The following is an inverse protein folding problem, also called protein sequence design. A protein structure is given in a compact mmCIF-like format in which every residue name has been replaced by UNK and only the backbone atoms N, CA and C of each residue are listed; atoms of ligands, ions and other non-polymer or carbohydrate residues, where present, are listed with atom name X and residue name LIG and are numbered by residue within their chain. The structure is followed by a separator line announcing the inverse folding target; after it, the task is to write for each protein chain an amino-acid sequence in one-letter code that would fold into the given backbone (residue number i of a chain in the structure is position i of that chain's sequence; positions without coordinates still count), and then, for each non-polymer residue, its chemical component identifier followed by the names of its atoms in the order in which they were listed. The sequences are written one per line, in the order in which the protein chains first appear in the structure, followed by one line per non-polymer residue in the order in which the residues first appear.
data_IF_897864650178
#
_entry.id   IF_897864650178
#
_cell.length_a   1.000
_cell.length_b   1.000
_cell.length_c   1.000
_cell.angle_alpha   90.00
_cell.angle_beta   90.00
_cell.angle_gamma   90.00
#
_symmetry.space_group_name_H-M   'P 1'
#
loop_
_entity.id
_entity.type
_entity.pdbx_description
1 polymer ?
#
# COMPACT_ATOMS: atom_id res chain seq x y z
N UNK A 1 -7.50 17.28 9.37
CA UNK A 1 -7.09 15.86 8.85
C UNK A 1 -8.06 15.29 9.19
N UNK A 2 -8.21 14.73 8.16
CA UNK A 2 -9.30 13.05 8.61
C UNK A 2 -8.50 12.52 8.67
N UNK A 3 -8.45 11.36 9.25
CA UNK A 3 -7.50 9.64 9.80
C UNK A 3 -8.76 8.84 8.89
N UNK A 4 -8.76 8.16 8.51
CA UNK A 4 -9.05 7.06 7.88
C UNK A 4 -8.47 5.92 8.86
N UNK A 5 -8.88 4.79 9.62
CA UNK A 5 -9.12 3.61 10.17
C UNK A 5 -8.92 2.69 8.75
N UNK A 6 -8.51 1.75 8.55
CA UNK A 6 -8.29 0.84 7.33
C UNK A 6 -8.38 -0.93 8.41
N UNK A 7 -9.17 -1.39 8.06
CA UNK A 7 -9.10 -2.76 8.74
C UNK A 7 -8.07 -3.88 7.92
N UNK A 8 -7.38 -4.80 8.45
CA UNK A 8 -6.36 -5.94 7.72
C UNK A 8 -6.90 -5.72 6.00
N UNK A 9 -8.07 -6.54 6.30
CA UNK A 9 -8.43 -6.67 4.83
C UNK A 9 -8.54 -5.11 3.90
N UNK A 10 -8.99 -4.42 3.99
CA UNK A 10 -8.67 -2.99 3.13
C UNK A 10 -7.18 -3.28 3.20
N UNK A 11 -6.57 -3.01 4.07
CA UNK A 11 -4.75 -2.61 4.14
C UNK A 11 -4.11 -3.55 3.43
N UNK A 12 -4.52 -5.11 3.03
CA UNK A 12 -4.59 -5.96 2.08
C UNK A 12 -4.80 -5.80 0.48
N UNK A 13 -6.11 -5.58 0.67
CA UNK A 13 -5.99 -4.83 -0.99
C UNK A 13 -5.77 -3.29 -1.03
N UNK A 14 -5.50 -2.34 -0.16
CA UNK A 14 -4.97 -0.69 -0.49
C UNK A 14 -3.57 -1.74 -1.14
N UNK A 15 -2.30 -2.73 -0.55
CA UNK A 15 -1.43 -2.75 -0.68
C UNK A 15 -1.18 -4.22 -1.81
N UNK A 16 -2.15 -4.70 -1.96
CA UNK A 16 -1.87 -5.60 -3.54
C UNK A 16 -2.44 -4.08 -5.04
N UNK A 17 -3.72 -3.54 -4.66
CA UNK A 17 -3.79 -2.39 -5.25
C UNK A 17 -2.57 -1.61 -5.64
N UNK A 18 -2.16 -1.05 -4.97
CA UNK A 18 -0.64 0.03 -4.66
C UNK A 18 0.26 -0.88 -5.86
N UNK A 19 0.61 -1.88 -4.77
CA UNK A 19 1.84 -3.02 -5.79
C UNK A 19 1.31 -2.93 -7.30
N UNK A 20 0.09 -3.55 -7.57
CA UNK A 20 -0.12 -3.59 -8.63
C UNK A 20 -0.26 -2.51 -9.69
N UNK A 21 -0.61 -1.58 -9.29
CA UNK A 21 -0.23 -0.28 -10.05
C UNK A 21 0.99 0.21 -10.15
N UNK A 22 2.26 -0.36 -9.31
CA UNK A 22 3.74 0.06 -9.50
C UNK A 22 4.01 -0.66 -10.79
N UNK A 23 3.54 -2.02 -10.31
CA UNK A 23 4.00 -3.00 -11.61
C UNK A 23 3.39 -2.77 -13.38
N UNK A 24 2.52 -2.00 -13.06
CA UNK A 24 1.94 -1.73 -14.66
C UNK A 24 2.61 -0.48 -14.65
N UNK A 25 2.80 0.89 -14.02
CA UNK A 25 3.40 1.98 -14.31
C UNK A 25 4.97 2.11 -14.16
N UNK A 26 5.25 1.45 -15.47
CA UNK A 26 6.93 1.46 -15.52
C UNK A 26 7.67 2.57 -15.27
N UNK A 27 7.34 3.89 -16.12
CA UNK A 27 8.47 5.02 -15.87
C UNK A 27 7.98 6.34 -16.05
N UNK A 28 6.38 6.44 -16.94
CA UNK A 28 5.78 7.83 -17.25
C UNK A 28 5.57 8.49 -15.58
N UNK A 29 5.62 8.35 -14.34
CA UNK A 29 5.43 8.69 -13.57
C UNK A 29 6.01 8.51 -12.38
N UNK A 30 7.62 9.02 -12.29
CA UNK A 30 8.63 8.43 -11.55
C UNK A 30 7.85 9.13 -10.07
N UNK A 31 7.72 10.43 -9.99
CA UNK A 31 6.88 11.31 -9.04
C UNK A 31 5.84 10.24 -7.93
N UNK A 32 5.00 9.80 -9.07
CA UNK A 32 4.04 8.71 -8.26
C UNK A 32 4.40 7.78 -7.47
N UNK A 33 5.48 7.09 -8.50
CA UNK A 33 5.74 5.66 -8.04
C UNK A 33 6.71 5.85 -6.91
N UNK A 34 7.49 6.57 -6.24
CA UNK A 34 8.22 7.08 -5.25
C UNK A 34 7.07 7.53 -4.33
N UNK A 35 6.16 8.01 -4.48
CA UNK A 35 5.11 8.64 -4.04
C UNK A 35 4.62 7.14 -2.79
N UNK A 36 3.95 6.05 -3.88
CA UNK A 36 3.80 4.68 -4.05
C UNK A 36 4.37 4.00 -2.83
N UNK A 37 5.35 3.90 -3.54
CA UNK A 37 6.35 3.07 -2.58
C UNK A 37 7.14 3.75 -1.05
N UNK A 38 6.93 4.88 -1.06
CA UNK A 38 7.11 5.83 0.64
C UNK A 38 5.96 5.55 1.35
N UNK A 39 4.59 5.16 0.71
CA UNK A 39 3.05 4.84 1.46
C UNK A 39 3.19 3.79 1.62
N UNK A 40 3.89 2.60 0.71
CA UNK A 40 3.37 1.29 0.95
C UNK A 40 4.73 0.83 1.99
N UNK A 41 5.97 1.72 2.07
CA UNK A 41 7.05 1.57 3.39
C UNK A 41 6.66 1.92 4.67
N UNK A 42 5.19 2.47 4.57
CA UNK A 42 4.81 2.86 6.08
C UNK A 42 3.83 2.34 6.71
N UNK A 43 3.22 1.10 5.26
CA UNK A 43 1.94 -0.02 5.60
C UNK A 43 3.15 -1.35 6.67
N UNK A 44 2.50 -1.64 7.60
CA UNK A 44 3.00 -2.84 8.40
C UNK A 44 3.02 -4.03 7.32
N UNK A 45 4.16 -4.48 6.90
CA UNK A 45 4.65 -5.40 6.13
C UNK A 45 3.99 -7.01 6.53
N UNK A 46 4.17 -6.53 7.80
CA UNK A 46 3.37 -8.17 8.93
C UNK A 46 1.90 -7.35 9.10
N UNK A 47 1.07 -7.33 8.28
CA UNK A 47 -0.35 -8.07 9.17
C UNK A 47 0.10 -9.12 9.96
N UNK A 48 0.58 -8.88 11.31
CA UNK A 48 -0.26 -10.11 12.27
C UNK A 48 -1.25 -10.53 12.33
N UNK A 49 -1.73 -11.61 11.23
CA UNK A 49 -2.76 -12.42 11.32
C UNK A 49 -2.66 -13.02 12.74
N UNK A 50 -3.29 -12.88 13.77
CA UNK A 50 -3.38 -13.40 14.78
C UNK A 50 -4.64 -14.25 14.31
N UNK A 51 -4.11 -15.20 14.18
CA UNK A 51 -4.58 -16.25 14.07
C UNK A 51 -4.28 -16.88 15.19
N UNK A 52 -4.90 -16.75 16.42
CA UNK A 52 -4.77 -17.06 17.94
C UNK A 52 -6.60 -17.75 18.08
#
# INVERSE_FOLDING_TARGET
MYTIELQTEELQLLRSALGSYLQAFGHNEADLVKATRALLAKLPEELETKAG
#
